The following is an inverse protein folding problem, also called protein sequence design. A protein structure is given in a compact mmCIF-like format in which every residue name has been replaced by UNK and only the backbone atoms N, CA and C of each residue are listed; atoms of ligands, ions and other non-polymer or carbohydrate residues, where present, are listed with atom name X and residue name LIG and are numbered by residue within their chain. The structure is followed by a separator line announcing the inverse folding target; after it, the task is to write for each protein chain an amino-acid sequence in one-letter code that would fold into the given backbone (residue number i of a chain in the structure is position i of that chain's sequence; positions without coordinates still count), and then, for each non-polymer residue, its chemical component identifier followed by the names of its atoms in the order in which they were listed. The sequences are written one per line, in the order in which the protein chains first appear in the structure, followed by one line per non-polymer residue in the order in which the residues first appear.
data_IF_279403050181
#
_entry.id   IF_279403050181
#
_cell.length_a   1.000
_cell.length_b   1.000
_cell.length_c   1.000
_cell.angle_alpha   90.00
_cell.angle_beta   90.00
_cell.angle_gamma   90.00
#
_symmetry.space_group_name_H-M   'P 1'
#
loop_
_entity.id
_entity.type
_entity.pdbx_description
1 polymer ?
#
# COMPACT_ATOMS: atom_id res chain seq x y z
N UNK A 1 -6.26 0.15 -7.33
CA UNK A 1 -5.31 1.05 -8.44
C UNK A 1 -4.75 -0.08 -9.46
N UNK A 2 -5.28 -0.07 -10.88
CA UNK A 2 -4.90 -0.98 -11.72
C UNK A 2 -3.50 -0.61 -12.11
N UNK A 3 -3.37 -1.78 -12.94
CA UNK A 3 -1.99 -1.90 -13.48
C UNK A 3 -1.08 -0.75 -14.56
N UNK A 4 -1.69 -0.05 -14.65
CA UNK A 4 -1.11 1.78 -15.50
C UNK A 4 -1.31 2.24 -14.30
N UNK A 5 -2.29 2.67 -13.42
CA UNK A 5 -1.60 3.76 -12.09
C UNK A 5 -0.71 3.24 -11.27
N UNK A 6 -0.76 1.71 -10.91
CA UNK A 6 0.52 1.52 -10.42
C UNK A 6 2.48 1.69 -10.91
N UNK A 7 1.99 1.51 -12.43
CA UNK A 7 3.48 2.45 -13.42
C UNK A 7 3.64 3.66 -13.34
N UNK A 8 2.18 4.39 -13.78
CA UNK A 8 2.58 6.07 -13.06
C UNK A 8 2.66 6.53 -12.04
N UNK A 9 2.15 5.57 -10.84
CA UNK A 9 2.44 5.81 -9.25
C UNK A 9 4.07 5.22 -8.91
N UNK A 10 4.74 4.40 -9.65
CA UNK A 10 5.68 3.39 -8.98
C UNK A 10 6.60 3.46 -10.10
N UNK A 11 7.42 4.25 -11.19
CA UNK A 11 7.48 3.65 -12.63
C UNK A 11 9.00 3.02 -12.36
N UNK A 12 9.45 3.28 -11.41
CA UNK A 12 11.01 2.39 -11.46
C UNK A 12 11.17 1.48 -10.19
N UNK A 13 10.52 1.81 -9.22
CA UNK A 13 9.93 0.70 -8.27
C UNK A 13 9.39 -0.12 -8.11
N UNK A 14 8.76 -0.84 -7.12
CA UNK A 14 7.65 -1.90 -6.41
C UNK A 14 7.20 -1.47 -5.74
N UNK A 15 5.15 -1.40 -5.63
CA UNK A 15 5.29 -1.20 -4.48
C UNK A 15 5.01 -2.52 -3.20
N UNK A 16 5.93 -1.82 -2.45
CA UNK A 16 6.13 -3.34 -0.99
C UNK A 16 5.47 -3.06 -0.16
N UNK A 17 4.73 -2.38 0.51
CA UNK A 17 3.53 -2.16 0.76
C UNK A 17 2.88 -1.40 0.84
N UNK A 18 1.22 -1.89 1.78
CA UNK A 18 0.13 -1.12 1.30
C UNK A 18 -0.02 -0.95 3.05
N UNK A 19 -0.57 0.81 3.10
CA UNK A 19 -1.65 1.02 4.82
C UNK A 19 -2.99 1.30 4.19
N UNK A 20 -3.84 0.52 5.03
CA UNK A 20 -5.08 0.99 5.23
C UNK A 20 -5.76 1.17 6.14
N UNK A 21 -6.67 2.25 6.46
CA UNK A 21 -7.22 3.06 7.60
C UNK A 21 -8.88 3.34 7.08
N UNK A 22 -9.71 3.56 8.14
CA UNK A 22 -10.92 4.20 7.56
C UNK A 22 -10.64 5.39 7.36
N UNK A 23 -12.19 5.71 7.35
CA UNK A 23 -12.01 7.08 7.36
C UNK A 23 -12.12 8.23 8.39
N UNK A 24 -12.52 7.44 9.91
CA UNK A 24 -11.81 8.32 10.77
C UNK A 24 -10.71 8.00 11.02
N UNK A 25 -9.88 7.26 10.41
CA UNK A 25 -8.13 7.27 10.63
C UNK A 25 -7.98 5.69 11.67
N UNK A 26 -9.17 4.93 12.13
CA UNK A 26 -8.07 3.57 12.73
C UNK A 26 -7.77 2.72 11.54
N UNK A 27 -6.71 2.02 12.21
CA UNK A 27 -6.18 0.83 11.10
C UNK A 27 -7.04 -0.02 10.76
N UNK A 28 -6.88 -0.40 9.82
CA UNK A 28 -7.92 -1.57 9.21
C UNK A 28 -7.83 -2.94 10.26
N UNK A 29 -6.92 -3.45 10.76
CA UNK A 29 -6.37 -4.51 11.88
C UNK A 29 -7.36 -4.13 13.65
N UNK A 30 -7.62 -2.70 13.59
CA UNK A 30 -8.42 -2.25 14.68
C UNK A 30 -9.83 -1.93 14.55
N UNK A 31 -9.99 -1.68 13.44
CA UNK A 31 -11.74 -2.12 13.21
C UNK A 31 -12.44 -3.39 13.33
N UNK A 32 -13.84 -3.27 13.03
CA UNK A 32 -14.30 -4.51 13.58
C UNK A 32 -14.47 -5.65 12.16
N UNK A 33 -14.19 -5.13 11.20
CA UNK A 33 -14.67 -5.41 9.76
C UNK A 33 -13.25 -6.22 9.50
N UNK A 34 -13.54 -7.48 9.17
CA UNK A 34 -13.14 -8.32 8.04
C UNK A 34 -12.55 -7.35 6.99
N UNK A 35 -11.32 -7.21 6.77
CA UNK A 35 -10.69 -6.23 5.21
C UNK A 35 -9.37 -7.03 4.89
N UNK A 36 -9.17 -7.13 4.00
CA UNK A 36 -8.05 -7.44 3.19
C UNK A 36 -7.55 -6.25 2.61
N UNK A 37 -6.12 -5.67 3.36
CA UNK A 37 -5.75 -4.54 2.55
C UNK A 37 -3.87 -5.21 2.07
N UNK A 38 -3.87 -5.02 0.77
CA UNK A 38 -3.32 -5.70 0.15
C UNK A 38 -2.35 -5.16 -0.99
N UNK A 39 -1.21 -4.99 -1.22
CA UNK A 39 -0.21 -3.96 -2.01
C UNK A 39 -0.55 -4.22 -3.60
N UNK A 40 -0.79 -5.30 -3.88
CA UNK A 40 -1.61 -6.32 -4.84
C UNK A 40 -3.36 -5.94 -5.70
N UNK A 41 -3.82 -6.25 -4.59
CA UNK A 41 -5.40 -6.53 -4.72
C UNK A 41 -6.09 -5.25 -3.77
N UNK A 42 -5.80 -4.12 -3.52
CA UNK A 42 -5.98 -3.12 -3.15
C UNK A 42 -6.62 -3.09 -1.57
N UNK A 43 -7.88 -2.61 -1.19
CA UNK A 43 -8.14 -2.61 0.04
C UNK A 43 -9.70 -3.36 -0.24
N UNK A 44 -10.04 -4.59 -0.10
CA UNK A 44 -11.74 -4.87 0.12
C UNK A 44 -11.88 -5.01 1.33
N UNK A 45 -13.65 -4.81 1.26
CA UNK A 45 -14.23 -5.22 2.36
C UNK A 45 -15.85 -5.86 2.00
N UNK A 46 -16.24 -6.50 2.24
CA UNK A 46 -17.79 -7.26 1.83
C UNK A 46 -18.41 -7.10 3.00
N UNK A 47 -19.84 -6.93 2.44
CA UNK A 47 -20.93 -5.88 2.98
C UNK A 47 -21.43 -7.23 3.78
N UNK A 48 -21.22 -8.28 3.06
CA UNK A 48 -21.93 -9.50 3.39
C UNK A 48 -21.75 -10.32 4.85
N UNK A 49 -20.25 -10.15 4.65
CA UNK A 49 -19.36 -10.71 5.64
C UNK A 49 -19.25 -10.25 6.86
N UNK A 50 -19.55 -8.48 6.94
CA UNK A 50 -19.58 -7.67 7.83
C UNK A 50 -20.74 -7.11 8.48
N UNK A 51 -21.65 -8.03 8.63
CA UNK A 51 -23.00 -7.67 9.38
C UNK A 51 -23.92 -6.64 8.31
N UNK A 52 -23.59 -6.33 7.37
CA UNK A 52 -24.36 -5.85 6.19
C UNK A 52 -23.57 -4.28 5.93
N UNK A 53 -22.55 -3.70 6.65
CA UNK A 53 -21.71 -2.82 5.39
C UNK A 53 -20.63 -2.75 6.28
N UNK A 54 -19.70 -2.53 5.59
CA UNK A 54 -18.02 -1.85 5.72
C UNK A 54 -18.35 -0.75 6.27
N UNK A 55 -16.96 0.00 6.51
CA UNK A 55 -16.66 1.18 6.80
C UNK A 55 -16.19 1.75 5.68
N UNK A 56 -16.13 3.11 5.13
CA UNK A 56 -15.01 3.55 4.24
C UNK A 56 -13.67 3.48 4.69
N UNK A 57 -13.17 3.00 3.57
CA UNK A 57 -11.06 2.57 3.77
C UNK A 57 -10.63 3.39 3.04
N UNK A 58 -9.54 3.94 3.48
CA UNK A 58 -8.42 4.68 2.30
C UNK A 58 -7.47 3.35 2.24
N UNK A 59 -6.54 3.81 1.26
CA UNK A 59 -5.58 2.82 1.30
C UNK A 59 -4.19 4.24 0.97
N UNK A 60 -3.12 3.83 1.43
CA UNK A 60 -1.52 4.56 0.83
C UNK A 60 -1.09 3.20 0.65
N UNK A 61 -0.32 3.66 -0.57
CA UNK A 61 1.07 2.52 -0.91
C UNK A 61 2.35 3.33 -0.90
N UNK A 62 3.48 2.21 -0.63
CA UNK A 62 4.65 2.65 -0.71
C UNK A 62 5.40 1.82 -1.72
N UNK A 63 5.97 3.05 -2.76
CA UNK A 63 6.49 2.48 -3.58
C UNK A 63 8.18 2.57 -3.00
N UNK A 64 8.76 1.20 -3.28
CA UNK A 64 10.39 1.01 -2.97
C UNK A 64 10.76 0.71 -3.94
N UNK A 65 11.91 1.70 -3.89
CA UNK A 65 13.00 1.48 -5.54
C UNK A 65 13.78 0.16 -5.09
N UNK A 66 13.96 -0.14 -6.14
CA UNK A 66 15.10 -1.66 -6.36
C UNK A 66 16.73 -1.09 -5.85
N UNK A 67 17.05 0.71 -5.21
CA UNK A 67 17.88 0.24 -4.97
C UNK A 67 17.90 1.39 -3.74
N UNK A 68 17.45 1.00 -2.66
CA UNK A 68 18.15 1.15 -1.35
C UNK A 68 19.85 1.85 -1.28
N UNK A 69 20.53 3.01 -2.06
CA UNK A 69 21.95 3.27 -2.20
C UNK A 69 22.59 3.12 -3.54
N UNK A 70 22.03 4.01 -4.69
CA UNK A 70 22.75 3.70 -6.01
C UNK A 70 23.40 5.05 -6.02
N UNK A 71 24.99 4.33 -4.99
CA UNK A 71 26.11 5.33 -6.06
C UNK A 71 26.96 4.99 -4.99
N UNK A 72 28.01 3.55 -4.72
CA UNK A 72 29.56 3.59 -4.02
C UNK A 72 29.99 3.78 -5.09
N UNK A 73 30.18 5.51 -5.61
CA UNK A 73 31.37 5.75 -6.18
C UNK A 73 32.66 5.78 -4.90
N UNK A 74 33.74 4.54 -4.53
CA UNK A 74 34.28 4.75 -3.67
C UNK A 74 35.73 5.39 -4.54
N UNK A 75 35.98 6.59 -4.66
CA UNK A 75 36.71 7.49 -5.22
C UNK A 75 37.78 7.10 -4.41
N UNK A 76 38.97 6.45 -4.05
CA UNK A 76 39.75 6.49 -3.71
C UNK A 76 40.86 7.57 -3.89
N UNK A 77 40.77 8.88 -2.84
CA UNK A 77 41.63 9.78 -3.19
C UNK A 77 43.08 9.41 -2.85
N UNK A 78 44.06 9.52 -3.46
CA UNK A 78 45.81 9.57 -3.45
C UNK A 78 46.09 9.74 -1.86
#
# INVERSE_FOLDING_TARGET
MTREEKIKFCPTGNIVTAECQSSDGTPYYDTMDIVDCNPVTGVTCDNDVNMGQCADYMIRYQCGQTTCGGKYDYFMVQ
#
